data_IF_314334901772
#
_entry.id   IF_314334901772
#
_cell.length_a   1.000
_cell.length_b   1.000
_cell.length_c   1.000
_cell.angle_alpha   90.00
_cell.angle_beta   90.00
_cell.angle_gamma   90.00
#
_symmetry.space_group_name_H-M   'P 1'
#
loop_
_entity.id
_entity.type
_entity.pdbx_description
1 polymer ?
#
# COMPACT_ATOMS: atom_id res chain seq x y z
N UNK A 1 11.50 -4.47 32.06
CA UNK A 1 12.46 -4.05 31.33
C UNK A 1 12.35 -3.59 29.62
N UNK A 2 11.82 -5.02 28.97
CA UNK A 2 11.75 -4.65 27.37
C UNK A 2 10.92 -3.26 27.03
N UNK A 3 9.80 -3.02 27.63
CA UNK A 3 8.87 -2.08 27.39
C UNK A 3 9.41 -1.07 27.52
N UNK A 4 10.69 -0.57 28.58
CA UNK A 4 11.16 0.78 28.89
C UNK A 4 11.81 1.04 27.74
N UNK A 5 12.96 0.01 27.03
CA UNK A 5 13.77 0.21 26.23
C UNK A 5 12.86 0.46 24.96
N UNK A 6 11.85 -0.05 24.38
CA UNK A 6 10.81 0.49 23.73
C UNK A 6 10.65 1.82 23.55
N UNK A 7 10.33 2.08 25.09
CA UNK A 7 9.49 3.68 25.06
C UNK A 7 10.64 4.66 24.72
N UNK A 8 11.88 4.33 25.15
CA UNK A 8 13.14 4.78 25.00
C UNK A 8 13.35 5.45 23.48
N UNK A 9 13.22 4.06 22.88
CA UNK A 9 13.79 4.15 21.70
C UNK A 9 12.45 5.11 20.89
N UNK A 10 11.36 5.46 21.14
CA UNK A 10 10.52 6.26 20.05
C UNK A 10 10.43 7.50 20.96
N UNK A 11 10.96 7.92 22.10
CA UNK A 11 11.41 9.45 22.47
C UNK A 11 13.26 9.68 21.63
N UNK A 12 13.67 8.79 21.37
CA UNK A 12 14.63 9.17 20.50
C UNK A 12 14.46 9.34 19.12
N UNK A 13 13.55 8.39 18.15
CA UNK A 13 12.87 8.95 17.54
C UNK A 13 12.21 9.75 16.67
N UNK A 14 11.55 10.15 18.12
CA UNK A 14 10.69 11.45 17.98
C UNK A 14 11.50 12.49 18.08
N UNK A 15 12.64 12.66 18.83
CA UNK A 15 13.40 13.69 19.15
C UNK A 15 14.45 13.29 17.54
N UNK A 16 14.91 12.96 16.99
CA UNK A 16 15.73 12.35 15.74
C UNK A 16 14.83 13.42 14.53
N UNK A 17 13.19 12.89 14.70
CA UNK A 17 12.30 13.56 13.74
C UNK A 17 12.46 15.23 13.67
N UNK A 18 12.12 15.68 14.99
CA UNK A 18 12.45 16.80 15.16
C UNK A 18 13.64 17.99 14.83
N UNK A 19 14.55 16.91 14.80
CA UNK A 19 16.17 17.58 14.15
C UNK A 19 16.05 17.61 12.66
N UNK A 20 15.37 17.69 12.36
CA UNK A 20 15.02 17.60 10.59
C UNK A 20 15.89 16.80 10.07
N UNK A 21 15.57 15.45 10.65
CA UNK A 21 16.13 13.43 9.30
C UNK A 21 15.52 13.56 8.11
N UNK A 22 16.25 13.51 6.90
CA UNK A 22 15.79 13.40 5.86
C UNK A 22 15.13 11.64 5.32
N UNK A 23 15.84 11.09 6.23
CA UNK A 23 15.99 9.30 5.83
C UNK A 23 15.48 8.80 7.43
N UNK A 24 14.46 8.65 7.43
CA UNK A 24 13.74 7.41 8.80
C UNK A 24 14.05 5.97 8.06
N UNK A 25 14.79 5.21 8.52
CA UNK A 25 14.52 3.58 8.29
C UNK A 25 14.65 3.22 9.71
N UNK A 26 13.83 2.27 10.34
CA UNK A 26 13.70 1.17 11.02
C UNK A 26 13.11 0.07 10.84
N UNK A 27 13.74 -1.24 11.63
CA UNK A 27 13.33 -2.37 11.89
C UNK A 27 12.97 -2.89 12.90
N UNK A 28 11.83 -3.39 13.51
CA UNK A 28 11.68 -3.84 15.02
C UNK A 28 10.77 -4.76 15.18
N UNK A 29 10.85 -5.87 15.78
CA UNK A 29 10.26 -6.89 16.09
C UNK A 29 8.88 -6.89 16.66
N UNK A 30 9.27 -6.35 17.52
CA UNK A 30 8.32 -5.64 18.66
C UNK A 30 7.41 -5.10 18.30
N UNK A 31 6.05 -4.96 19.04
CA UNK A 31 5.39 -3.91 19.26
C UNK A 31 5.51 -2.64 19.53
N UNK A 32 5.65 -1.70 18.71
CA UNK A 32 5.93 -0.37 18.89
C UNK A 32 5.20 0.54 18.45
N UNK A 33 4.95 2.17 19.94
CA UNK A 33 4.20 3.11 19.25
C UNK A 33 4.98 4.26 18.89
N UNK A 34 4.54 4.29 17.73
CA UNK A 34 5.55 5.57 16.73
C UNK A 34 4.77 6.91 17.10
N UNK A 35 5.40 8.44 17.73
CA UNK A 35 4.71 9.13 17.87
C UNK A 35 3.94 9.83 15.94
N UNK A 36 3.03 9.80 15.76
CA UNK A 36 2.57 9.88 14.80
C UNK A 36 2.59 11.61 14.06
N UNK A 37 2.55 11.97 15.16
CA UNK A 37 2.37 13.23 15.11
C UNK A 37 4.26 13.94 14.40
N UNK A 38 4.65 13.67 14.99
CA UNK A 38 6.45 14.12 15.17
C UNK A 38 7.06 13.42 13.73
N UNK A 39 6.16 12.46 13.50
CA UNK A 39 6.55 11.64 11.75
C UNK A 39 5.82 12.51 10.47
N UNK A 40 4.69 12.83 10.60
CA UNK A 40 4.13 13.81 9.93
C UNK A 40 3.96 15.37 9.69
N UNK A 41 5.16 15.67 10.81
CA UNK A 41 5.33 16.99 11.13
C UNK A 41 6.82 17.34 10.73
N UNK A 42 7.39 15.99 10.62
CA UNK A 42 9.09 16.23 9.85
C UNK A 42 8.80 16.90 8.12
N UNK A 43 9.50 18.19 8.14
CA UNK A 43 9.14 18.49 6.96
C UNK A 43 10.44 18.46 5.89
N UNK A 44 12.08 17.86 6.65
CA UNK A 44 12.65 17.24 5.99
C UNK A 44 12.55 16.09 5.62
N UNK A 45 11.48 15.20 5.96
CA UNK A 45 11.64 13.89 5.91
C UNK A 45 11.70 13.69 4.19
N UNK A 46 12.29 12.99 3.60
CA UNK A 46 12.57 12.52 2.34
C UNK A 46 11.90 11.02 1.79
N UNK A 47 12.75 10.08 2.95
CA UNK A 47 12.65 8.82 2.69
C UNK A 47 12.16 8.71 4.21
N UNK A 48 11.20 7.23 4.00
CA UNK A 48 10.31 6.95 5.35
C UNK A 48 10.37 5.03 5.13
N UNK A 49 10.99 4.19 5.60
CA UNK A 49 11.10 3.10 5.82
C UNK A 49 10.59 2.37 7.07
N UNK A 50 10.02 1.34 7.60
CA UNK A 50 9.32 1.34 8.72
C UNK A 50 9.04 -0.42 8.54
N UNK A 51 9.49 -1.21 8.85
CA UNK A 51 9.38 -2.60 9.30
C UNK A 51 9.51 -3.06 10.43
N UNK A 52 8.13 -2.86 11.38
CA UNK A 52 7.90 -3.12 12.55
C UNK A 52 6.11 -2.82 12.80
N UNK A 53 6.10 -3.89 13.75
CA UNK A 53 4.43 -3.86 13.97
C UNK A 53 3.84 -2.78 14.67
N UNK A 54 3.66 -1.27 14.35
CA UNK A 54 3.51 -0.03 15.14
C UNK A 54 2.10 0.20 14.38
N UNK A 55 1.77 1.33 15.35
CA UNK A 55 0.77 2.03 14.92
C UNK A 55 0.90 3.66 14.51
N UNK A 56 0.50 4.08 13.52
CA UNK A 56 0.42 5.70 13.27
C UNK A 56 -0.86 5.63 13.12
N UNK A 57 -0.86 6.45 14.57
CA UNK A 57 -2.36 7.59 13.96
C UNK A 57 -2.41 8.73 13.30
N UNK A 58 -3.47 9.13 12.77
CA UNK A 58 -3.74 9.89 11.53
C UNK A 58 -4.76 10.57 12.03
N UNK A 59 -4.63 11.88 12.00
CA UNK A 59 -5.61 12.91 11.80
C UNK A 59 -6.20 12.91 10.74
N UNK A 60 -7.70 13.37 10.26
CA UNK A 60 -8.34 13.25 9.41
C UNK A 60 -7.60 13.39 7.80
N UNK A 61 -6.74 14.67 8.00
CA UNK A 61 -6.10 15.17 6.96
C UNK A 61 -4.63 15.75 6.94
N UNK A 62 -3.75 15.15 6.50
CA UNK A 62 -2.19 15.43 6.72
C UNK A 62 -1.59 15.70 5.58
N UNK A 63 -0.41 16.16 5.36
CA UNK A 63 0.23 16.71 4.39
C UNK A 63 1.92 16.54 4.98
N UNK A 64 2.45 15.82 4.23
CA UNK A 64 3.73 15.67 4.17
C UNK A 64 4.45 16.24 3.19
N UNK A 65 5.27 17.52 3.26
CA UNK A 65 5.52 18.45 2.33
C UNK A 65 6.68 17.43 1.06
N UNK A 66 7.22 17.08 1.83
CA UNK A 66 8.78 16.79 0.60
C UNK A 66 8.62 15.28 0.64
N UNK A 67 7.68 14.15 1.49
CA UNK A 67 8.67 12.76 1.07
C UNK A 67 8.23 12.69 -0.02
N UNK A 68 9.28 11.75 -0.45
CA UNK A 68 9.13 10.91 -1.67
C UNK A 68 9.24 9.42 -1.82
N UNK A 69 9.63 9.04 -1.17
CA UNK A 69 9.61 7.05 -0.79
C UNK A 69 9.58 7.00 0.46
N UNK A 70 8.36 6.02 0.52
CA UNK A 70 7.68 5.67 1.19
C UNK A 70 7.49 3.72 1.43
N UNK A 71 7.85 3.18 2.38
CA UNK A 71 8.27 1.82 2.09
C UNK A 71 7.75 1.58 4.06
N UNK A 72 6.30 0.90 4.08
CA UNK A 72 6.01 0.25 4.99
C UNK A 72 5.47 -1.46 5.19
N UNK A 73 6.29 -1.86 6.51
CA UNK A 73 5.74 -3.03 6.43
C UNK A 73 4.87 -3.74 7.78
N UNK A 74 4.20 -3.85 7.79
CA UNK A 74 3.13 -4.70 9.06
C UNK A 74 2.64 -3.51 9.97
N UNK A 75 2.22 -2.16 9.30
CA UNK A 75 2.01 -0.80 9.84
C UNK A 75 0.40 -1.04 9.68
N UNK A 76 0.40 -0.39 11.35
CA UNK A 76 -1.48 -0.01 11.17
C UNK A 76 -1.55 1.36 11.16
N UNK A 77 -2.61 1.63 10.36
CA UNK A 77 -3.05 3.03 10.38
C UNK A 77 -4.31 3.35 11.07
N UNK A 78 -4.73 4.44 11.46
CA UNK A 78 -5.83 4.59 13.00
C UNK A 78 -6.01 5.79 12.13
N UNK A 79 -7.38 5.54 11.47
CA UNK A 79 -8.04 7.06 11.65
C UNK A 79 -8.44 7.86 12.81
N UNK A 80 -7.71 8.68 13.31
CA UNK A 80 -8.58 9.49 14.71
C UNK A 80 -9.32 10.37 13.91
N UNK A 81 -10.04 10.26 12.89
CA UNK A 81 -11.00 11.47 12.87
C UNK A 81 -12.79 10.83 13.01
N UNK A 82 -12.58 9.08 13.20
CA UNK A 82 -13.35 8.07 13.10
C UNK A 82 -13.94 8.42 14.40
N UNK A 83 -14.99 8.48 15.01
CA UNK A 83 -16.51 8.13 13.68
C UNK A 83 -17.12 9.44 12.89
N UNK A 84 -16.28 10.56 12.90
CA UNK A 84 -17.04 11.82 12.50
C UNK A 84 -16.59 11.61 10.99
N UNK A 85 -15.50 10.85 10.60
CA UNK A 85 -15.12 10.46 9.13
C UNK A 85 -14.74 9.24 9.45
N UNK A 86 -15.18 8.18 8.33
CA UNK A 86 -15.01 7.16 7.46
C UNK A 86 -13.94 6.94 6.48
N UNK A 87 -13.34 8.19 5.86
CA UNK A 87 -12.47 8.43 5.39
C UNK A 87 -11.11 9.02 5.92
N UNK A 88 -10.33 8.16 5.47
CA UNK A 88 -8.63 8.26 5.81
C UNK A 88 -8.22 8.62 4.06
N UNK A 89 -7.86 10.60 4.17
CA UNK A 89 -7.35 11.14 3.66
C UNK A 89 -5.79 11.35 3.77
N UNK A 90 -4.89 10.99 3.14
CA UNK A 90 -3.33 11.04 2.77
C UNK A 90 -3.22 11.68 1.95
N UNK A 91 -2.21 12.98 1.90
CA UNK A 91 -1.95 13.70 0.90
C UNK A 91 -0.38 14.02 1.03
N UNK A 92 0.49 13.45 -0.21
CA UNK A 92 1.43 13.38 -0.21
C UNK A 92 2.15 14.05 -1.93
N UNK A 93 2.34 15.25 -1.57
CA UNK A 93 2.21 16.30 -3.15
C UNK A 93 3.65 15.78 -4.08
N UNK A 94 4.84 15.21 -3.34
CA UNK A 94 6.23 14.82 -4.24
C UNK A 94 6.30 13.75 -4.06
N UNK A 95 5.62 12.63 -3.45
CA UNK A 95 5.69 11.57 -3.10
C UNK A 95 5.83 10.52 -4.61
N UNK A 96 7.05 10.08 -4.98
CA UNK A 96 7.21 9.30 -6.14
C UNK A 96 6.96 7.64 -5.69
N UNK A 97 7.08 7.11 -4.93
CA UNK A 97 7.00 6.20 -4.61
C UNK A 97 6.35 5.22 -3.24
N UNK A 98 5.31 4.67 -3.48
CA UNK A 98 4.68 4.23 -1.99
C UNK A 98 3.95 2.88 -2.52
N UNK A 99 4.83 1.99 -1.03
CA UNK A 99 5.28 0.43 -1.05
C UNK A 99 4.16 0.02 -0.03
N UNK A 100 3.52 -0.51 0.37
CA UNK A 100 3.03 -1.31 1.97
C UNK A 100 2.87 -2.56 1.89
N UNK A 101 3.15 -2.97 2.62
CA UNK A 101 3.20 -4.63 2.99
C UNK A 101 2.37 -4.98 4.33
N UNK A 102 1.50 -5.34 4.57
CA UNK A 102 0.90 -6.53 4.70
C UNK A 102 0.06 -5.34 6.30
N UNK A 103 0.44 -4.05 5.98
CA UNK A 103 -0.17 -2.95 6.66
C UNK A 103 -2.02 -2.98 7.08
N UNK A 104 -2.16 -2.26 8.01
CA UNK A 104 -3.87 -2.22 8.15
C UNK A 104 -4.28 -0.73 8.46
N UNK A 105 -5.69 -0.80 7.62
CA UNK A 105 -6.05 0.38 7.65
C UNK A 105 -7.45 0.25 9.02
N UNK A 106 -7.52 0.88 10.18
CA UNK A 106 -8.24 0.95 10.92
C UNK A 106 -8.93 1.82 11.26
N UNK A 107 -10.63 2.12 11.40
CA UNK A 107 -11.67 2.58 11.37
C UNK A 107 -11.81 3.40 9.65
N UNK A 108 -11.58 3.07 9.30
CA UNK A 108 -11.61 3.59 7.73
C UNK A 108 -12.13 3.01 6.90
N UNK A 109 -13.07 3.05 6.23
CA UNK A 109 -14.10 2.80 4.96
C UNK A 109 -13.27 2.66 3.89
N UNK A 110 -12.66 3.81 3.65
CA UNK A 110 -11.75 4.62 2.46
C UNK A 110 -10.78 4.67 2.94
N UNK A 111 -9.59 4.76 1.93
CA UNK A 111 -8.28 5.29 2.08
C UNK A 111 -8.12 5.71 0.83
N UNK A 112 -8.07 7.57 0.61
CA UNK A 112 -7.74 8.27 -0.35
C UNK A 112 -6.53 8.51 -0.09
N UNK A 113 -5.81 8.14 -1.25
CA UNK A 113 -4.38 8.45 -1.66
C UNK A 113 -4.04 9.66 -2.85
N UNK A 114 -3.66 11.08 -2.30
CA UNK A 114 -3.64 12.22 -3.01
C UNK A 114 -1.96 12.19 -3.54
N UNK A 115 -1.54 11.56 -4.10
CA UNK A 115 -0.15 12.12 -4.83
C UNK A 115 0.12 12.25 -6.19
N UNK A 116 0.02 13.45 -7.23
CA UNK A 116 0.26 13.96 -7.98
C UNK A 116 1.54 13.61 -8.69
N UNK A 117 2.33 13.16 -7.96
CA UNK A 117 3.68 12.93 -8.37
C UNK A 117 4.42 11.56 -8.51
N UNK A 118 2.93 10.57 -8.48
CA UNK A 118 3.52 9.55 -7.49
C UNK A 118 3.70 8.19 -9.28
N UNK A 119 5.18 7.79 -9.69
CA UNK A 119 5.00 6.96 -10.27
C UNK A 119 5.67 5.75 -10.40
N UNK A 120 5.34 5.23 -8.64
CA UNK A 120 5.35 3.97 -8.61
C UNK A 120 4.07 3.69 -6.71
N UNK A 121 3.49 2.87 -7.16
CA UNK A 121 2.31 2.04 -5.99
C UNK A 121 2.66 0.46 -5.64
N UNK A 122 2.35 0.08 -4.56
CA UNK A 122 2.49 -0.89 -4.61
C UNK A 122 1.63 -1.13 -2.93
N UNK A 123 0.86 -2.55 -3.22
CA UNK A 123 0.55 -3.03 -1.65
C UNK A 123 0.19 -4.58 -2.19
N UNK A 124 0.86 -5.06 -0.70
CA UNK A 124 0.62 -5.88 -0.95
C UNK A 124 -0.26 -6.88 0.97
N UNK A 125 -0.60 -7.84 0.56
CA UNK A 125 -1.58 -8.69 1.42
C UNK A 125 -1.49 -9.81 1.59
N UNK A 126 -0.29 -10.39 1.94
CA UNK A 126 0.04 -11.98 2.33
C UNK A 126 -0.46 -12.51 2.81
N UNK A 127 -0.55 -12.21 4.38
CA UNK A 127 -0.88 -12.31 5.69
C UNK A 127 -2.69 -12.65 5.18
N UNK A 128 -2.86 -14.07 5.91
CA UNK A 128 -4.44 -13.83 5.62
C UNK A 128 -4.88 -13.61 6.87
N UNK A 129 -4.21 -13.54 8.33
CA UNK A 129 -5.16 -13.13 9.26
C UNK A 129 -5.46 -11.83 9.30
N UNK A 130 -5.01 -10.85 8.20
CA UNK A 130 -5.23 -9.20 7.94
C UNK A 130 -6.96 -9.33 7.18
N UNK A 131 -7.58 -10.38 6.97
CA UNK A 131 -8.78 -10.62 6.56
C UNK A 131 -10.18 -9.26 7.10
N UNK A 132 -9.51 -9.10 7.91
CA UNK A 132 -10.64 -7.81 8.49
C UNK A 132 -10.26 -6.13 7.85
N UNK A 133 -9.19 -6.11 6.94
CA UNK A 133 -9.07 -4.49 6.24
C UNK A 133 -10.49 -5.06 5.00
N UNK A 134 -11.30 -4.47 5.13
CA UNK A 134 -12.44 -3.94 4.17
C UNK A 134 -12.24 -2.50 3.71
N UNK A 135 -11.04 -1.59 3.57
CA UNK A 135 -10.76 -0.37 3.47
C UNK A 135 -10.75 -0.29 1.89
N UNK A 136 -11.64 0.16 1.20
CA UNK A 136 -11.17 0.30 -0.30
C UNK A 136 -10.30 1.78 -0.61
N UNK A 137 -8.97 1.55 -1.32
CA UNK A 137 -8.47 2.62 -1.73
C UNK A 137 -8.82 3.07 -3.06
N UNK A 138 -8.76 4.29 -2.95
CA UNK A 138 -8.35 5.44 -4.27
C UNK A 138 -6.91 6.10 -4.25
N UNK A 139 -6.44 5.49 -5.39
CA UNK A 139 -4.79 6.03 -6.10
C UNK A 139 -5.93 7.22 -6.99
N UNK A 140 -4.85 8.44 -7.06
CA UNK A 140 -5.26 9.42 -7.54
C UNK A 140 -4.10 9.94 -7.80
N UNK A 141 -3.14 9.51 -9.09
CA UNK A 141 -2.17 10.04 -9.45
C UNK A 141 -1.77 9.89 -11.33
N UNK A 142 -1.42 11.12 -12.27
CA UNK A 142 -1.46 11.28 -13.35
C UNK A 142 0.01 10.83 -13.86
N UNK A 143 0.88 10.11 -13.04
CA UNK A 143 2.45 9.85 -13.85
C UNK A 143 2.64 8.17 -12.93
N UNK A 144 1.52 7.41 -12.56
CA UNK A 144 1.17 6.49 -12.02
C UNK A 144 2.19 5.33 -13.40
N UNK A 145 3.04 4.91 -13.46
CA UNK A 145 3.84 4.10 -14.54
C UNK A 145 4.23 2.49 -14.44
N UNK A 146 4.11 2.53 -12.75
CA UNK A 146 4.24 1.20 -12.27
C UNK A 146 3.20 0.64 -11.27
N UNK A 147 2.59 -0.20 -11.32
CA UNK A 147 1.76 -1.08 -10.09
C UNK A 147 1.66 -2.13 -9.77
N UNK A 148 1.98 -2.40 -8.41
CA UNK A 148 2.22 -3.92 -8.19
C UNK A 148 1.01 -4.18 -7.15
N UNK A 149 0.66 -5.44 -7.09
CA UNK A 149 -0.74 -5.73 -6.28
C UNK A 149 -0.40 -7.22 -5.76
N UNK A 150 -0.69 -7.49 -4.45
CA UNK A 150 -0.94 -8.64 -4.33
C UNK A 150 -1.25 -8.87 -3.30
N UNK A 151 -2.72 -10.20 -3.03
CA UNK A 151 -3.34 -10.61 -1.99
C UNK A 151 -4.57 -10.51 -2.52
N UNK A 152 -6.03 -10.84 -1.60
CA UNK A 152 -6.57 -10.96 -1.48
C UNK A 152 -8.26 -10.27 -1.98
N UNK A 153 -7.66 -9.19 -1.78
CA UNK A 153 -8.91 -7.79 -1.65
C UNK A 153 -8.89 -7.39 -3.03
N UNK A 154 -8.55 -7.74 -3.86
CA UNK A 154 -8.19 -6.82 -5.56
C UNK A 154 -9.25 -6.06 -5.67
N UNK A 155 -10.90 -6.36 -5.01
CA UNK A 155 -11.65 -5.52 -5.75
C UNK A 155 -11.96 -4.35 -4.56
N UNK A 156 -11.13 -4.55 -3.61
CA UNK A 156 -10.96 -3.02 -3.15
C UNK A 156 -10.01 -1.93 -3.65
N UNK A 157 -9.65 -2.27 -5.06
CA UNK A 157 -8.52 -0.97 -5.52
C UNK A 157 -9.41 -0.70 -6.20
N UNK A 158 -9.32 1.00 -6.72
CA UNK A 158 -10.14 1.54 -7.07
C UNK A 158 -8.65 2.67 -7.72
N UNK A 159 -8.47 2.80 -8.76
CA UNK A 159 -7.33 3.33 -10.02
C UNK A 159 -8.13 4.69 -10.62
N UNK A 160 -8.03 5.84 -10.39
CA UNK A 160 -8.50 6.66 -10.89
C UNK A 160 -8.42 7.00 -12.19
N UNK A 161 -7.22 6.91 -12.18
CA UNK A 161 -6.00 7.47 -13.90
C UNK A 161 -5.92 6.39 -14.09
N UNK A 162 -5.94 5.28 -14.29
CA UNK A 162 -4.76 3.62 -14.93
C UNK A 162 -4.26 3.99 -16.07
N UNK A 163 -4.57 4.99 -16.81
CA UNK A 163 -4.12 5.31 -18.05
C UNK A 163 -2.50 5.28 -18.42
N UNK A 164 -1.75 5.82 -17.43
CA UNK A 164 -0.64 6.20 -17.38
C UNK A 164 0.17 4.77 -16.80
N UNK A 165 -0.25 3.97 -16.79
CA UNK A 165 0.51 2.57 -15.68
C UNK A 165 0.41 1.91 -17.21
N UNK A 166 2.35 1.46 -17.20
CA UNK A 166 2.83 0.98 -18.24
C UNK A 166 3.16 -0.62 -17.97
N UNK A 167 3.76 -0.45 -16.62
CA UNK A 167 3.87 -1.90 -16.02
C UNK A 167 3.04 -2.39 -15.08
N UNK A 168 2.50 -3.73 -14.36
CA UNK A 168 2.16 -3.92 -13.23
C UNK A 168 2.35 -5.59 -13.40
N UNK A 169 2.50 -5.39 -11.78
CA UNK A 169 2.64 -7.00 -11.37
C UNK A 169 1.52 -7.17 -10.57
N UNK A 170 0.91 -8.36 -10.70
CA UNK A 170 -0.36 -8.85 -9.65
C UNK A 170 -0.17 -10.37 -9.14
N UNK A 171 -0.67 -10.31 -8.11
CA UNK A 171 -0.22 -12.05 -7.63
C UNK A 171 -1.34 -12.00 -6.79
N UNK A 172 -2.61 -12.97 -6.91
CA UNK A 172 -3.73 -12.85 -6.74
C UNK A 172 -4.20 -14.52 -6.45
N UNK A 173 -5.06 -14.90 -5.56
CA UNK A 173 -5.66 -16.31 -5.35
C UNK A 173 -6.26 -17.01 -6.18
N UNK A 174 -7.22 -16.11 -7.24
CA UNK A 174 -7.76 -16.35 -8.25
C UNK A 174 -8.25 -15.34 -9.19
N UNK A 175 -8.88 -15.46 -9.66
CA UNK A 175 -9.70 -14.87 -11.25
C UNK A 175 -10.34 -13.69 -10.80
N UNK A 176 -11.35 -14.01 -9.56
CA UNK A 176 -12.16 -12.42 -9.29
C UNK A 176 -11.62 -11.06 -9.13
N UNK A 177 -10.28 -11.26 -9.33
CA UNK A 177 -9.64 -9.70 -9.35
C UNK A 177 -10.11 -9.63 -11.09
N UNK A 178 -10.72 -9.92 -11.87
CA UNK A 178 -11.43 -9.35 -13.28
C UNK A 178 -11.44 -7.56 -12.98
N UNK A 179 -11.96 -7.23 -11.92
CA UNK A 179 -12.83 -5.93 -11.35
C UNK A 179 -11.03 -4.75 -11.32
N UNK A 180 -9.77 -5.42 -10.94
CA UNK A 180 -8.42 -4.95 -10.79
C UNK A 180 -8.05 -5.06 -12.26
N UNK A 181 -7.54 -6.02 -13.02
CA UNK A 181 -7.11 -6.25 -14.17
C UNK A 181 -8.15 -5.26 -15.36
N UNK A 182 -9.61 -5.34 -15.16
CA UNK A 182 -10.07 -4.35 -16.23
C UNK A 182 -9.83 -3.32 -15.87
N UNK A 183 -8.81 -2.62 -15.02
CA UNK A 183 -8.89 -0.87 -14.69
C UNK A 183 -7.23 -1.48 -15.83
N UNK A 184 -6.69 -2.01 -15.47
CA UNK A 184 -5.04 -2.31 -16.06
C UNK A 184 -5.04 -2.53 -17.82
N UNK A 185 -6.14 -2.50 -18.73
CA UNK A 185 -6.39 -2.61 -19.88
C UNK A 185 -5.18 -1.85 -20.82
N UNK A 186 -4.82 -0.43 -20.76
CA UNK A 186 -4.10 0.15 -21.20
C UNK A 186 -2.47 -0.49 -20.89
N UNK A 187 -2.01 -1.73 -20.33
CA UNK A 187 -0.50 -1.62 -19.52
C UNK A 187 -0.04 -2.31 -20.88
N UNK A 188 1.39 -1.99 -20.82
CA UNK A 188 2.65 -2.69 -22.02
C UNK A 188 2.67 -4.14 -21.68
N UNK A 189 3.37 -3.99 -20.20
CA UNK A 189 3.82 -5.08 -19.24
C UNK A 189 3.21 -5.57 -18.21
N UNK A 190 2.72 -6.76 -18.45
CA UNK A 190 1.92 -7.81 -17.37
C UNK A 190 2.46 -9.06 -16.66
N UNK A 191 3.16 -8.65 -15.54
CA UNK A 191 3.56 -9.91 -14.68
C UNK A 191 2.25 -10.29 -14.04
N UNK A 192 1.86 -11.34 -13.90
CA UNK A 192 0.40 -12.34 -13.50
C UNK A 192 0.87 -13.85 -12.90
N UNK A 193 0.58 -13.16 -11.67
CA UNK A 193 0.84 -14.40 -11.20
C UNK A 193 0.02 -15.16 -10.02
N UNK A 194 -0.62 -16.33 -10.46
CA UNK A 194 -1.73 -16.82 -10.16
C UNK A 194 -1.42 -17.80 -8.95
N UNK A 195 -2.02 -17.72 -7.46
CA UNK A 195 -1.76 -18.79 -6.85
C UNK A 195 -2.88 -19.36 -6.73
N UNK A 196 -3.29 -20.60 -7.57
CA UNK A 196 -4.90 -21.29 -7.35
C UNK A 196 -4.79 -22.64 -5.85
N UNK A 197 -5.33 -21.74 -5.19
CA UNK A 197 -5.77 -22.85 -3.80
C UNK A 197 -7.24 -23.89 -4.41
N UNK A 198 -7.40 -24.04 -5.29
CA UNK A 198 -8.54 -25.39 -5.88
C UNK A 198 -8.24 -25.85 -7.64
N UNK A 199 -7.46 -26.96 -7.61
CA UNK A 199 -7.14 -27.78 -8.74
C UNK A 199 -8.67 -28.30 -9.67
N UNK A 200 -9.56 -27.81 -8.93
CA UNK A 200 -10.78 -28.15 -9.03
C UNK A 200 -11.77 -27.69 -10.15
N UNK A 201 -11.64 -26.33 -10.74
CA UNK A 201 -12.00 -25.18 -11.65
C UNK A 201 -10.78 -24.81 -12.41
N UNK A 202 -10.70 -25.94 -13.47
CA UNK A 202 -9.57 -25.22 -14.28
C UNK A 202 -10.04 -24.34 -16.22
N UNK A 203 -11.38 -24.40 -16.44
CA UNK A 203 -11.46 -24.21 -17.51
C UNK A 203 -12.50 -22.91 -18.03
N UNK A 204 -12.93 -22.01 -16.31
CA UNK A 204 -13.83 -21.24 -17.44
C UNK A 204 -12.80 -19.35 -16.77
N UNK A 205 -12.18 -19.32 -16.05
CA UNK A 205 -11.71 -17.97 -15.57
C UNK A 205 -11.16 -17.03 -16.28
N UNK A 206 -10.24 -17.63 -17.16
CA UNK A 206 -9.92 -16.77 -18.13
C UNK A 206 -10.63 -15.95 -19.06
N UNK A 207 -11.90 -16.90 -19.65
CA UNK A 207 -12.93 -16.10 -20.75
C UNK A 207 -13.28 -14.62 -20.06
N UNK A 208 -13.36 -14.05 -18.83
CA UNK A 208 -13.94 -13.28 -18.14
C UNK A 208 -12.15 -11.83 -18.30
N UNK A 209 -11.17 -12.34 -18.80
CA UNK A 209 -10.32 -11.15 -18.62
C UNK A 209 -10.13 -10.24 -19.68
N UNK A 210 -10.17 -9.18 -19.45
CA UNK A 210 -10.13 -7.79 -20.32
C UNK A 210 -8.94 -8.26 -21.21
N UNK A 211 -9.33 -7.23 -22.22
CA UNK A 211 -8.27 -7.95 -23.46
C UNK A 211 -7.30 -6.75 -23.43
N UNK A 212 -5.61 -6.61 -22.82
CA UNK A 212 -4.76 -5.51 -23.35
C UNK A 212 -5.01 -5.32 -24.65
N UNK A 213 -4.56 -4.53 -25.00
CA UNK A 213 -4.65 -4.03 -26.33
C UNK A 213 -3.07 -3.54 -26.55
N UNK A 214 -2.34 -2.99 -25.49
CA UNK A 214 -0.98 -2.31 -25.80
C UNK A 214 -0.17 -3.43 -25.04
N UNK A 215 -0.27 -4.32 -24.88
CA UNK A 215 0.43 -5.53 -24.32
C UNK A 215 1.76 -6.03 -25.34
N UNK A 216 2.79 -5.64 -24.45
CA UNK A 216 3.80 -6.31 -25.82
C UNK A 216 4.58 -7.71 -24.72
N UNK A 217 4.87 -7.35 -23.51
CA UNK A 217 5.35 -7.91 -22.78
C UNK A 217 3.79 -9.19 -21.09
N UNK A 218 4.20 -10.39 -21.30
CA UNK A 218 3.24 -10.87 -20.57
C UNK A 218 4.33 -12.06 -19.85
N UNK A 219 4.09 -11.64 -18.55
CA UNK A 219 4.89 -13.41 -17.90
C UNK A 219 3.72 -13.69 -17.06
N UNK A 220 3.48 -15.29 -17.21
CA UNK A 220 2.87 -15.58 -16.51
C UNK A 220 2.95 -17.03 -15.30
N UNK A 221 2.87 -16.84 -14.69
CA UNK A 221 3.51 -18.02 -13.20
C UNK A 221 2.21 -18.04 -12.61
N UNK A 222 2.06 -19.31 -12.11
CA UNK A 222 1.41 -20.25 -11.43
C UNK A 222 2.17 -21.07 -10.77
N UNK A 223 1.81 -20.74 -8.77
CA UNK A 223 1.93 -21.45 -8.00
C UNK A 223 1.11 -22.55 -7.26
N UNK A 224 1.42 -23.92 -7.03
CA UNK A 224 0.56 -24.99 -6.63
C UNK A 224 1.30 -24.75 -5.10
N UNK A 225 0.76 -24.25 -4.09
CA UNK A 225 0.90 -25.16 -2.73
C UNK A 225 0.34 -26.39 -2.60
N UNK A 226 0.98 -26.97 -2.47
CA UNK A 226 1.25 -28.65 -2.41
C UNK A 226 0.30 -28.85 -0.88
#
# INVERSE_FOLDING_TARGET
>A
MKSTILFVLMQWISSVLRRGVQKLHFYIREHVFVSSHSLFCCNSLVELKIQAPCTLRVPGSHFVPNLKIIILHEVKFLNDSFPHSEELFLSFPVLKAFECINCTWLNAQYVSIETPQLESFGIEYLNTSLFHCTSKFRICSLHLTKFSYAGYLSENIILLEPSSILVASILIPCLKACMLLAQLCKVEGLHLQLYMIQAHKRGRHFASLPTFEKLIYLELDSYFQL
#
